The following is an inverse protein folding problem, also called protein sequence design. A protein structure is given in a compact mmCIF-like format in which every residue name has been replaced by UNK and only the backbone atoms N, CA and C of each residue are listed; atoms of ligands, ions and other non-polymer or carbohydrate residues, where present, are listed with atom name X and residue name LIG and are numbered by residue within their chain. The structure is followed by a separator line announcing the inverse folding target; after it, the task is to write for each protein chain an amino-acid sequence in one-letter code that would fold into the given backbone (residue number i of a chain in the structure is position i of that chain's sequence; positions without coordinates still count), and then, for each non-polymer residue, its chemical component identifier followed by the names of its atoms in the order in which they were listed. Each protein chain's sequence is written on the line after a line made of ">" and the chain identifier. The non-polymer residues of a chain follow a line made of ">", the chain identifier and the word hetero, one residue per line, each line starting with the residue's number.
data_IF_023333639584
#
_entry.id   IF_023333639584
#
_cell.length_a   1.000
_cell.length_b   1.000
_cell.length_c   1.000
_cell.angle_alpha   90.00
_cell.angle_beta   90.00
_cell.angle_gamma   90.00
#
_symmetry.space_group_name_H-M   'P 1'
#
loop_
_entity.id
_entity.type
_entity.pdbx_description
1 polymer ?
#
# COMPACT_ATOMS: atom_id res chain seq x y z
N UNK A 1 2.87 -7.53 -27.18
CA UNK A 1 2.54 -8.17 -26.11
C UNK A 1 0.98 -7.91 -25.96
N UNK A 2 0.22 -9.00 -25.21
CA UNK A 2 -1.20 -9.12 -24.84
C UNK A 2 -1.72 -8.76 -23.31
N UNK A 3 -0.26 -9.20 -22.27
CA UNK A 3 0.09 -9.19 -21.21
C UNK A 3 1.10 -8.58 -20.60
N UNK A 4 0.91 -7.75 -19.24
CA UNK A 4 1.89 -7.19 -18.70
C UNK A 4 2.31 -8.58 -17.04
N UNK A 5 3.55 -8.69 -17.04
CA UNK A 5 4.15 -9.56 -15.86
C UNK A 5 4.21 -8.60 -14.52
N UNK A 6 3.32 -8.88 -13.85
CA UNK A 6 3.81 -8.37 -12.31
C UNK A 6 4.13 -8.80 -11.61
N UNK A 7 5.46 -8.09 -10.82
CA UNK A 7 5.78 -8.88 -9.52
C UNK A 7 5.39 -8.22 -8.58
N UNK A 8 4.37 -9.04 -7.42
CA UNK A 8 3.50 -8.96 -6.56
C UNK A 8 4.20 -9.17 -5.18
N UNK A 9 5.22 -9.57 -5.21
CA UNK A 9 6.21 -9.56 -4.16
C UNK A 9 6.06 -11.05 -3.18
N UNK A 10 5.65 -12.23 -4.40
CA UNK A 10 5.07 -13.63 -4.19
C UNK A 10 6.11 -14.64 -4.85
N UNK A 11 5.67 -15.54 -4.55
CA UNK A 11 7.13 -16.55 -5.21
C UNK A 11 6.75 -16.95 -6.80
N UNK A 12 5.41 -16.32 -6.69
CA UNK A 12 5.02 -16.48 -8.78
C UNK A 12 4.46 -14.68 -8.76
N UNK A 13 5.07 -14.56 -10.33
CA UNK A 13 4.22 -13.42 -11.18
C UNK A 13 2.69 -13.58 -11.65
N UNK A 14 2.35 -12.85 -11.64
CA UNK A 14 0.73 -12.31 -11.71
C UNK A 14 0.39 -11.60 -12.92
N UNK A 15 0.56 -12.47 -14.09
CA UNK A 15 -0.11 -11.75 -15.25
C UNK A 15 -1.33 -11.29 -15.08
N UNK A 16 -1.15 -9.86 -15.96
CA UNK A 16 -2.85 -9.22 -16.63
C UNK A 16 -2.55 -8.83 -17.75
N UNK A 17 -3.33 -9.75 -18.31
CA UNK A 17 -4.34 -9.40 -19.96
C UNK A 17 -4.69 -8.08 -20.04
N UNK A 18 -4.24 -7.71 -21.17
CA UNK A 18 -5.01 -6.14 -21.53
C UNK A 18 -6.70 -5.98 -21.58
N UNK A 19 -7.09 -6.96 -21.40
CA UNK A 19 -9.06 -7.34 -21.01
C UNK A 19 -9.12 -7.06 -19.67
N UNK A 20 -7.70 -6.67 -19.02
CA UNK A 20 -8.32 -6.69 -17.32
C UNK A 20 -8.00 -5.34 -16.81
N UNK A 21 -7.57 -4.62 -17.93
CA UNK A 21 -7.36 -3.18 -17.48
C UNK A 21 -8.32 -2.34 -18.18
N UNK A 22 -9.09 -0.66 -17.08
CA UNK A 22 -10.20 -0.33 -17.64
C UNK A 22 -9.82 1.23 -18.55
N UNK A 23 -8.86 0.74 -19.77
CA UNK A 23 -8.31 1.20 -20.66
C UNK A 23 -8.28 0.43 -22.10
N UNK A 24 -9.00 1.01 -23.09
CA UNK A 24 -8.56 0.37 -24.39
C UNK A 24 -7.52 0.65 -24.58
N UNK A 25 -6.90 -0.53 -24.94
CA UNK A 25 -5.40 -0.93 -25.46
C UNK A 25 -5.18 -1.58 -26.58
N UNK A 26 -5.28 -0.30 -28.09
CA UNK A 26 -4.73 -1.14 -29.04
C UNK A 26 -3.65 -2.05 -29.38
N UNK A 27 -3.57 -2.90 -30.41
CA UNK A 27 -2.56 -3.55 -30.92
C UNK A 27 -1.39 -3.17 -31.04
N UNK A 28 -0.69 -3.91 -29.93
CA UNK A 28 0.94 -3.93 -29.23
C UNK A 28 1.23 -2.31 -28.94
N UNK A 29 0.57 -1.66 -28.29
CA UNK A 29 0.21 -0.52 -27.81
C UNK A 29 0.20 -0.37 -25.96
N UNK A 30 1.08 -1.78 -25.56
CA UNK A 30 0.90 -2.33 -24.24
C UNK A 30 1.94 -1.08 -23.63
N UNK A 31 2.64 -0.95 -23.97
CA UNK A 31 3.70 0.11 -23.17
C UNK A 31 3.63 1.30 -22.95
N UNK A 32 2.55 2.23 -23.96
CA UNK A 32 2.30 3.30 -23.63
C UNK A 32 1.81 3.61 -22.53
N UNK A 33 0.85 2.63 -21.95
CA UNK A 33 -0.14 2.48 -20.96
C UNK A 33 0.70 2.01 -19.19
N UNK A 34 1.38 0.98 -19.54
CA UNK A 34 2.41 0.86 -18.36
C UNK A 34 3.68 0.33 -18.96
N UNK A 35 4.77 0.69 -18.15
CA UNK A 35 6.16 0.45 -18.79
C UNK A 35 6.69 -0.33 -17.83
N UNK A 36 7.68 -0.97 -17.82
CA UNK A 36 8.43 -1.78 -16.94
C UNK A 36 9.17 -0.64 -15.39
N UNK A 37 8.92 -1.30 -14.53
CA UNK A 37 9.35 0.11 -13.23
C UNK A 37 8.24 0.75 -12.95
N UNK A 38 7.09 0.91 -13.09
CA UNK A 38 5.84 1.68 -13.01
C UNK A 38 4.89 0.85 -12.39
N UNK A 39 4.69 1.31 -10.80
CA UNK A 39 3.77 0.73 -9.98
C UNK A 39 2.09 1.18 -10.17
N UNK A 40 1.67 -0.14 -9.74
CA UNK A 40 0.34 -0.03 -9.68
C UNK A 40 -0.41 -0.44 -8.20
N UNK A 41 -1.96 -0.04 -8.49
CA UNK A 41 -3.19 -0.71 -7.65
C UNK A 41 -3.53 -1.64 -8.57
N UNK A 42 -3.48 -3.32 -7.73
CA UNK A 42 -4.13 -3.76 -8.73
C UNK A 42 -5.00 -4.92 -7.68
N UNK A 43 -5.72 -6.13 -8.29
CA UNK A 43 -6.01 -7.01 -7.43
C UNK A 43 -6.52 -8.46 -7.53
N UNK A 44 -5.98 -9.52 -6.98
CA UNK A 44 -5.93 -10.61 -7.34
C UNK A 44 -7.49 -11.10 -7.85
N UNK A 45 -7.42 -11.12 -9.02
CA UNK A 45 -8.97 -11.58 -9.84
C UNK A 45 -8.96 -13.25 -9.26
N UNK A 46 -8.44 -14.33 -9.55
CA UNK A 46 -7.82 -15.68 -9.47
C UNK A 46 -6.77 -16.02 -9.34
N UNK A 47 -6.99 -17.44 -8.38
CA UNK A 47 -5.87 -18.45 -8.38
C UNK A 47 -6.00 -19.49 -8.60
N UNK A 48 -5.41 -20.59 -9.36
CA UNK A 48 -5.71 -21.15 -9.54
C UNK A 48 -5.40 -22.63 -8.90
N UNK A 49 -5.16 -23.86 -9.42
CA UNK A 49 -4.65 -25.29 -8.52
C UNK A 49 -3.04 -25.29 -8.95
N UNK A 50 -3.04 -24.34 -10.00
CA UNK A 50 -1.96 -24.85 -10.77
C UNK A 50 -0.73 -23.28 -10.27
N UNK A 51 -1.15 -22.87 -9.25
CA UNK A 51 -0.86 -21.57 -8.30
C UNK A 51 -0.71 -20.02 -9.26
N UNK A 52 -0.87 -20.33 -10.22
CA UNK A 52 -1.07 -19.12 -11.79
C UNK A 52 -1.98 -18.42 -10.70
N UNK A 53 -1.64 -16.90 -10.70
CA UNK A 53 -2.39 -15.53 -10.36
C UNK A 53 -2.51 -15.09 -11.38
N UNK A 54 -3.96 -14.58 -11.29
CA UNK A 54 -4.10 -13.36 -12.57
C UNK A 54 -4.19 -11.99 -11.85
N UNK A 55 -3.88 -10.86 -11.96
CA UNK A 55 -4.27 -9.63 -11.46
C UNK A 55 -5.29 -9.04 -12.51
N UNK A 56 -5.61 -8.20 -11.89
CA UNK A 56 -7.11 -6.98 -12.74
C UNK A 56 -7.14 -5.55 -12.00
N UNK A 57 -7.11 -4.54 -13.19
CA UNK A 57 -7.32 -3.47 -12.66
C UNK A 57 -8.63 -2.98 -12.83
N UNK A 58 -9.67 -3.64 -13.01
CA UNK A 58 -11.10 -3.45 -13.54
C UNK A 58 -11.82 -3.72 -11.84
N UNK A 59 -11.35 -3.11 -10.64
CA UNK A 59 -12.45 -2.73 -10.02
C UNK A 59 -11.73 -1.11 -8.85
N UNK A 60 -12.77 -0.80 -8.49
CA UNK A 60 -12.96 0.24 -7.34
C UNK A 60 -11.86 0.89 -6.81
N UNK A 61 -11.38 2.20 -6.86
CA UNK A 61 -10.04 2.04 -6.76
C UNK A 61 -8.48 2.03 -6.95
N UNK A 62 -8.20 0.87 -7.67
CA UNK A 62 -7.43 0.65 -8.48
C UNK A 62 -6.82 1.83 -9.59
N UNK A 63 -5.52 1.77 -9.89
CA UNK A 63 -4.88 2.74 -10.58
C UNK A 63 -3.75 2.35 -11.20
N UNK A 64 -2.84 3.31 -11.94
CA UNK A 64 -1.88 3.13 -11.99
C UNK A 64 -1.21 4.04 -10.80
N UNK A 65 -0.12 4.07 -10.20
CA UNK A 65 0.18 5.12 -9.40
C UNK A 65 1.19 5.92 -9.65
N UNK A 66 1.32 6.55 -9.58
CA UNK A 66 2.22 8.28 -9.90
C UNK A 66 2.31 8.88 -8.92
N UNK A 67 4.06 9.17 -8.53
CA UNK A 67 4.76 9.73 -8.11
C UNK A 67 4.54 8.83 -6.01
N UNK A 68 4.78 9.49 -5.17
CA UNK A 68 4.68 9.10 -3.60
C UNK A 68 6.05 7.91 -4.04
N UNK A 69 5.92 7.33 -2.19
CA UNK A 69 7.09 6.84 -2.11
C UNK A 69 6.72 4.95 -1.80
N UNK A 70 7.52 3.75 -2.58
CA UNK A 70 6.83 2.81 -1.99
C UNK A 70 8.01 2.38 -0.83
N UNK A 71 7.54 1.45 0.11
CA UNK A 71 8.37 0.58 1.17
C UNK A 71 7.87 -0.50 1.20
N UNK A 72 8.72 -1.43 1.18
CA UNK A 72 8.48 -2.98 1.39
C UNK A 72 8.75 -3.33 2.93
N UNK A 73 7.67 -3.88 3.53
CA UNK A 73 7.48 -4.37 4.77
C UNK A 73 7.16 -6.03 4.82
N UNK A 74 7.70 -6.68 5.90
CA UNK A 74 7.15 -8.26 5.64
C UNK A 74 5.40 -8.47 5.82
N UNK A 75 4.77 -9.74 4.62
CA UNK A 75 3.93 -9.42 4.29
C UNK A 75 2.77 -9.83 5.74
N UNK A 76 3.79 -10.56 7.28
CA UNK A 76 3.16 -11.12 7.70
C UNK A 76 3.03 -9.64 8.97
N UNK A 77 3.33 -8.62 8.77
CA UNK A 77 2.82 -7.61 9.40
C UNK A 77 2.13 -6.76 9.27
N UNK A 78 1.71 -7.07 7.74
CA UNK A 78 1.01 -6.21 7.29
C UNK A 78 -0.65 -5.23 8.42
N UNK A 79 -1.00 -6.78 9.10
CA UNK A 79 -2.22 -6.85 9.62
C UNK A 79 -1.82 -6.21 10.87
N UNK A 80 -0.49 -5.93 11.29
CA UNK A 80 -0.21 -5.41 12.73
C UNK A 80 -0.22 -3.54 12.38
N UNK A 81 0.23 -3.47 11.08
CA UNK A 81 0.79 -2.35 10.78
C UNK A 81 -0.93 -1.48 10.20
N UNK A 82 -2.20 -2.48 9.86
CA UNK A 82 -3.47 -1.46 9.34
C UNK A 82 -4.03 -2.09 10.80
N UNK A 83 -3.85 -2.39 11.78
CA UNK A 83 -4.29 -2.46 13.31
C UNK A 83 -5.85 -2.52 13.14
N UNK A 84 -6.48 -3.28 14.12
CA UNK A 84 -7.74 -3.48 14.40
C UNK A 84 -8.55 -2.29 14.12
N UNK A 85 -9.52 -2.71 13.15
CA UNK A 85 -10.40 -2.49 11.90
C UNK A 85 -9.91 -1.04 11.58
N UNK A 86 -8.54 -0.88 11.12
CA UNK A 86 -7.81 0.17 10.39
C UNK A 86 -7.14 1.07 11.43
N UNK A 87 -7.68 1.31 12.47
CA UNK A 87 -7.58 2.21 13.51
C UNK A 87 -6.08 2.24 13.45
N UNK A 88 -4.70 1.71 13.26
CA UNK A 88 -3.69 2.27 13.11
C UNK A 88 -3.03 2.84 12.26
N UNK A 89 -3.06 2.52 11.00
CA UNK A 89 -3.77 2.97 9.94
C UNK A 89 -4.24 4.34 9.69
N UNK A 90 -5.25 4.30 9.93
CA UNK A 90 -5.99 6.05 10.23
C UNK A 90 -4.97 6.78 11.46
N UNK A 91 -4.74 6.01 12.66
CA UNK A 91 -3.49 7.34 13.14
C UNK A 91 -2.98 7.75 12.47
N UNK A 92 -1.97 6.50 11.82
CA UNK A 92 -0.72 7.34 11.14
C UNK A 92 -1.46 8.10 9.78
N UNK A 93 -2.08 8.25 9.42
CA UNK A 93 -2.60 9.31 8.21
C UNK A 93 -3.18 10.95 8.71
N UNK A 94 -4.16 10.65 10.01
CA UNK A 94 -4.54 11.49 10.64
C UNK A 94 -3.25 12.39 11.16
N UNK A 95 -1.89 11.78 12.01
CA UNK A 95 -1.08 12.88 12.14
C UNK A 95 -0.18 13.17 11.05
N UNK A 96 0.36 12.65 9.97
CA UNK A 96 1.41 12.48 8.79
C UNK A 96 0.48 13.31 7.46
N UNK A 97 -0.66 13.30 7.46
CA UNK A 97 -2.11 13.88 6.09
C UNK A 97 -1.62 13.35 5.12
N UNK A 98 -0.91 12.06 5.07
CA UNK A 98 -0.35 11.29 3.69
C UNK A 98 -1.42 10.16 3.24
N UNK A 99 -1.64 10.50 1.87
CA UNK A 99 -2.10 9.12 1.34
C UNK A 99 -1.60 7.89 1.14
N UNK A 100 -2.45 7.00 1.94
CA UNK A 100 -1.58 5.72 2.46
C UNK A 100 -2.59 4.56 1.02
N UNK A 101 -1.52 3.72 1.06
CA UNK A 101 -2.45 2.28 0.29
C UNK A 101 -1.78 0.70 0.69
N UNK A 102 -1.80 0.38 1.90
CA UNK A 102 -1.29 -1.13 2.12
C UNK A 102 -1.83 -2.01 1.08
N UNK A 103 -0.44 -2.62 0.75
CA UNK A 103 -0.83 -3.79 0.10
C UNK A 103 -1.02 -4.79 1.07
N UNK A 104 -1.86 -6.24 0.87
CA UNK A 104 -1.69 -7.42 1.37
C UNK A 104 -0.32 -8.36 0.93
N UNK A 105 0.62 -7.98 -0.14
CA UNK A 105 1.52 -8.59 -0.13
C UNK A 105 2.87 -7.67 0.72
N UNK A 106 2.72 -6.91 1.24
CA UNK A 106 3.85 -6.11 2.33
C UNK A 106 4.31 -4.65 1.77
N UNK A 107 3.95 -4.68 0.21
CA UNK A 107 4.42 -2.76 -0.23
C UNK A 107 2.78 -1.87 0.46
N UNK A 108 3.51 -0.84 0.88
CA UNK A 108 2.84 0.51 1.19
C UNK A 108 3.41 1.48 0.32
N UNK A 109 2.50 1.88 -0.18
CA UNK A 109 2.72 3.10 -0.90
C UNK A 109 2.13 4.48 -0.21
N UNK A 110 2.74 5.14 -0.18
CA UNK A 110 2.18 6.58 0.48
C UNK A 110 2.95 8.06 -0.66
N UNK A 111 1.95 8.96 -0.64
CA UNK A 111 2.08 10.08 -1.36
C UNK A 111 1.82 11.62 -0.37
N UNK A 112 1.78 12.17 -0.18
CA UNK A 112 1.80 13.19 0.55
C UNK A 112 3.26 14.46 0.16
N UNK A 113 3.07 14.77 1.97
CA UNK A 113 4.52 16.24 2.10
C UNK A 113 5.78 15.27 2.51
N UNK A 114 7.02 15.57 1.98
CA UNK A 114 8.16 15.00 2.69
C UNK A 114 8.20 14.53 3.53
N UNK A 115 8.01 15.92 4.40
CA UNK A 115 8.35 15.19 6.08
C UNK A 115 6.58 14.35 6.55
N UNK A 116 6.21 14.52 6.28
CA UNK A 116 4.84 13.18 6.58
C UNK A 116 4.84 11.77 6.04
N UNK A 117 5.73 12.06 4.34
CA UNK A 117 6.25 10.34 4.04
C UNK A 117 7.22 9.94 4.86
N UNK A 118 8.20 10.74 5.14
CA UNK A 118 9.05 10.28 5.83
C UNK A 118 8.62 10.06 7.18
N UNK A 119 7.88 10.49 8.15
CA UNK A 119 7.64 10.33 9.68
C UNK A 119 6.14 8.85 9.71
N UNK A 120 5.88 8.78 8.33
CA UNK A 120 4.82 7.67 8.10
C UNK A 120 5.96 6.55 8.22
N UNK A 121 6.92 6.56 7.26
CA UNK A 121 7.70 5.92 6.97
C UNK A 121 8.50 5.01 7.99
N UNK A 122 9.14 6.28 9.37
CA UNK A 122 9.62 5.61 10.51
C UNK A 122 8.70 4.80 11.55
N UNK A 123 7.44 5.32 11.39
CA UNK A 123 6.27 4.70 12.38
C UNK A 123 6.56 2.94 11.21
N UNK A 124 5.87 2.66 10.41
CA UNK A 124 5.81 1.84 9.66
C UNK A 124 6.68 0.46 9.79
N UNK A 125 8.13 1.25 9.93
CA UNK A 125 9.29 0.68 10.64
C UNK A 125 9.82 0.27 11.83
N UNK A 126 9.18 1.49 12.71
CA UNK A 126 9.00 0.89 14.05
C UNK A 126 8.20 -0.19 14.69
N UNK A 127 7.00 -0.21 13.97
CA UNK A 127 6.13 -1.33 13.76
C UNK A 127 6.30 -2.24 13.66
N UNK A 128 7.26 -2.34 12.99
CA UNK A 128 7.81 -3.68 12.07
C UNK A 128 8.35 -4.57 13.11
N UNK A 129 9.50 -3.62 13.26
CA UNK A 129 10.28 -4.12 14.70
C UNK A 129 10.01 -4.57 15.68
N UNK A 130 8.36 -3.40 16.75
CA UNK A 130 7.88 -3.61 17.56
C UNK A 130 6.75 -4.25 17.67
N UNK A 131 6.30 -5.37 16.56
CA UNK A 131 4.88 -5.71 16.52
C UNK A 131 4.64 -6.26 17.69
N UNK A 132 5.50 -7.30 18.47
CA UNK A 132 5.27 -8.16 19.49
C UNK A 132 5.24 -7.48 20.73
N UNK A 133 5.30 -6.39 20.78
CA UNK A 133 5.34 -5.33 22.23
C UNK A 133 4.13 -5.13 22.54
N UNK A 134 3.48 -5.33 24.00
CA UNK A 134 2.15 -4.67 24.29
C UNK A 134 2.30 -2.74 24.40
N UNK A 135 1.61 -2.39 24.32
CA UNK A 135 1.36 -0.95 24.45
C UNK A 135 1.85 0.24 22.96
N UNK A 136 2.42 -0.47 21.91
CA UNK A 136 2.75 -0.23 20.77
C UNK A 136 1.83 0.95 20.27
N UNK A 137 0.63 1.01 20.68
CA UNK A 137 -0.12 2.24 20.00
C UNK A 137 0.19 3.59 20.45
N UNK A 138 0.23 3.22 22.01
CA UNK A 138 0.84 4.54 22.67
C UNK A 138 2.23 4.95 22.38
N UNK A 139 2.81 4.50 21.93
CA UNK A 139 4.52 4.59 21.65
C UNK A 139 4.07 4.93 19.96
N UNK A 140 3.52 4.66 19.41
CA UNK A 140 3.44 5.03 18.16
C UNK A 140 2.59 6.68 18.27
N UNK A 141 1.52 6.92 19.12
CA UNK A 141 0.98 7.93 18.92
C UNK A 141 1.85 9.04 19.75
N UNK A 142 2.66 8.90 20.51
CA UNK A 142 3.89 9.42 21.34
C UNK A 142 4.99 9.99 20.23
N UNK A 143 5.42 9.08 19.55
CA UNK A 143 6.15 9.53 18.63
C UNK A 143 5.91 10.08 17.32
N UNK A 144 4.65 9.94 16.77
CA UNK A 144 3.46 10.86 15.88
C UNK A 144 3.52 12.37 16.63
N UNK A 145 3.14 12.22 17.84
CA UNK A 145 2.82 13.71 18.60
C UNK A 145 4.29 14.54 18.57
N UNK A 146 5.26 14.09 19.19
CA UNK A 146 6.38 14.45 19.02
C UNK A 146 6.95 15.30 17.45
N UNK A 147 6.89 14.07 16.27
CA UNK A 147 7.52 14.37 15.17
C UNK A 147 6.26 15.49 14.56
N UNK A 148 5.17 15.65 14.71
CA UNK A 148 4.10 16.98 13.63
C UNK A 148 3.64 17.47 14.62
N UNK A 149 4.19 17.82 15.99
CA UNK A 149 3.89 18.82 16.79
C UNK A 149 2.10 18.86 16.96
N UNK A 150 1.68 17.81 16.42
CA UNK A 150 0.44 17.55 16.84
C UNK A 150 -0.59 17.11 17.66
N UNK A 151 -0.81 17.50 18.90
CA UNK A 151 -1.99 16.67 19.48
C UNK A 151 -3.58 16.56 18.98
N UNK A 152 -3.48 15.29 18.64
CA UNK A 152 -5.00 15.15 18.33
C UNK A 152 -5.93 14.77 19.46
N UNK A 153 -6.32 15.19 20.48
CA UNK A 153 -6.75 15.48 21.59
C UNK A 153 -8.68 15.12 20.93
N UNK A 154 -8.97 14.19 21.90
CA UNK A 154 -10.72 13.51 21.98
C UNK A 154 -11.45 14.01 21.07
N UNK A 155 -11.33 14.39 19.67
CA UNK A 155 -12.45 14.47 18.75
C UNK A 155 -13.27 13.47 18.52
N UNK A 156 -13.92 13.27 19.49
CA UNK A 156 -15.50 11.79 19.60
C UNK A 156 -16.00 12.60 20.90
N UNK A 157 -16.59 14.00 20.49
CA UNK A 157 -17.82 14.25 21.17
C UNK A 157 -18.96 14.33 19.78
N UNK A 158 -19.36 13.63 18.88
CA UNK A 158 -20.88 13.93 18.36
C UNK A 158 -21.97 13.00 17.53
#
# INVERSE_FOLDING_TARGET
>A
PSSWFLDINAPYQAPMHVSEVPWEVGFAETSKFLEAGEAILCKVLFVDEAKKVQATMKDRNLRKLTGGVIIDVAPSKVARIIGKNGSMLELVKKYTDVWLFVGQNGRIWMNGEQEGVQTATQVFRMIEREAHIPGLTERVKAFLAEKTGRTLDEEEEE
#
